data_IF_955420114761
#
_entry.id   IF_955420114761
#
_cell.length_a   1.000
_cell.length_b   1.000
_cell.length_c   1.000
_cell.angle_alpha   90.00
_cell.angle_beta   90.00
_cell.angle_gamma   90.00
#
_symmetry.space_group_name_H-M   'P 1'
#
loop_
_entity.id
_entity.type
_entity.pdbx_description
1 polymer ?
#
# COMPACT_ATOMS: atom_id res chain seq x y z
N UNK A 1 -5.17 0.65 -0.81
CA UNK A 1 -6.07 1.11 -2.13
C UNK A 1 -7.22 0.53 -2.32
N UNK A 2 -8.31 1.34 -3.81
CA UNK A 2 -9.51 0.57 -3.59
C UNK A 2 -9.80 0.21 -4.52
N UNK A 3 -8.80 -0.49 -5.53
CA UNK A 3 -9.69 -1.32 -6.37
C UNK A 3 -10.18 -2.34 -5.92
N UNK A 4 -11.34 -3.27 -6.76
CA UNK A 4 -11.91 -4.51 -6.30
C UNK A 4 -11.49 -5.98 -6.11
N UNK A 5 -10.42 -5.79 -6.35
CA UNK A 5 -9.16 -7.26 -6.50
C UNK A 5 -8.79 -6.39 -4.63
N UNK A 6 -8.72 -5.59 -4.31
CA UNK A 6 -8.31 -5.48 -2.58
C UNK A 6 -9.91 -5.01 -1.76
N UNK A 7 -10.95 -4.65 -2.39
CA UNK A 7 -11.38 -3.92 -1.51
C UNK A 7 -12.90 -5.19 -1.61
N UNK A 8 -13.32 -6.16 -2.73
CA UNK A 8 -14.49 -6.96 -3.07
C UNK A 8 -14.83 -7.37 -1.83
N UNK A 9 -14.06 -7.53 -0.49
CA UNK A 9 -14.77 -7.97 0.40
C UNK A 9 -14.90 -7.32 1.86
N UNK A 10 -14.92 -5.92 1.65
CA UNK A 10 -15.26 -5.47 2.98
C UNK A 10 -16.20 -5.20 3.25
N UNK A 11 -17.13 -5.10 2.86
CA UNK A 11 -19.08 -5.64 2.98
C UNK A 11 -18.91 -6.85 3.70
N UNK A 12 -18.67 -7.60 3.10
CA UNK A 12 -18.80 -9.26 4.08
C UNK A 12 -18.42 -8.79 6.03
N UNK A 13 -16.96 -8.85 4.97
CA UNK A 13 -16.02 -8.68 6.71
C UNK A 13 -16.76 -7.46 7.66
N UNK A 14 -17.35 -6.60 7.42
CA UNK A 14 -17.38 -5.54 8.05
C UNK A 14 -19.09 -6.34 8.82
N UNK A 15 -19.95 -6.77 7.90
CA UNK A 15 -20.66 -7.35 8.59
C UNK A 15 -20.39 -8.67 9.26
N UNK A 16 -19.61 -9.24 8.98
CA UNK A 16 -19.26 -10.49 10.22
C UNK A 16 -18.35 -9.80 11.13
N UNK A 17 -17.67 -8.57 10.88
CA UNK A 17 -17.23 -8.34 12.46
C UNK A 17 -17.47 -6.73 12.67
N UNK A 18 -19.01 -6.54 13.92
CA UNK A 18 -19.79 -5.12 13.68
C UNK A 18 -18.12 -4.78 14.36
N UNK A 19 -18.01 -3.13 13.81
CA UNK A 19 -17.27 -2.51 14.99
C UNK A 19 -15.72 -2.33 14.47
N UNK A 20 -15.87 -2.88 13.58
CA UNK A 20 -13.85 -3.51 13.02
C UNK A 20 -13.95 -1.70 11.93
N UNK A 21 -12.92 -0.99 12.30
CA UNK A 21 -12.64 -0.20 11.52
C UNK A 21 -12.18 -0.25 10.18
N UNK A 22 -12.45 0.19 9.08
CA UNK A 22 -11.58 0.53 8.03
C UNK A 22 -10.84 1.61 7.39
N UNK A 23 -9.96 1.71 7.46
CA UNK A 23 -8.87 2.70 6.97
C UNK A 23 -8.78 2.96 5.69
N UNK A 24 -8.66 3.84 4.89
CA UNK A 24 -8.44 4.35 4.05
C UNK A 24 -7.77 6.01 3.47
N UNK A 25 -6.95 5.98 3.25
CA UNK A 25 -6.11 7.59 2.74
C UNK A 25 -6.91 8.30 2.16
N UNK A 26 -7.24 9.55 2.48
CA UNK A 26 -8.27 10.38 2.11
C UNK A 26 -8.07 10.73 0.09
N UNK A 27 -6.36 10.47 0.11
CA UNK A 27 -6.57 10.49 -1.88
C UNK A 27 -7.71 9.81 -2.24
N UNK A 28 -7.45 8.49 -1.70
CA UNK A 28 -8.37 7.33 -2.41
C UNK A 28 -9.41 7.22 -1.98
N UNK A 29 -9.85 7.67 -0.84
CA UNK A 29 -11.09 7.88 -0.84
C UNK A 29 -12.08 8.70 -1.32
N UNK A 30 -10.87 10.14 -2.00
CA UNK A 30 -12.17 11.13 -3.31
C UNK A 30 -12.25 10.50 -4.70
N UNK A 31 -11.89 8.94 -4.85
CA UNK A 31 -11.67 8.10 -6.15
C UNK A 31 -12.74 7.38 -5.94
N UNK A 32 -12.86 6.69 -4.87
CA UNK A 32 -13.89 5.81 -4.79
C UNK A 32 -15.20 6.08 -4.71
N UNK A 33 -16.24 4.82 -5.61
CA UNK A 33 -17.77 5.10 -6.19
C UNK A 33 -17.42 5.99 -7.51
N UNK A 34 -16.16 6.50 -7.79
CA UNK A 34 -16.02 6.40 -9.45
C UNK A 34 -16.38 5.65 -10.41
N UNK A 35 -15.61 5.79 -11.92
CA UNK A 35 -15.92 5.58 -13.32
C UNK A 35 -15.07 4.07 -12.87
N UNK A 36 -13.71 4.11 -11.84
CA UNK A 36 -12.91 3.26 -12.00
C UNK A 36 -12.59 2.69 -10.56
N UNK A 37 -13.03 2.91 -9.84
CA UNK A 37 -12.84 1.94 -8.54
C UNK A 37 -14.44 2.21 -7.72
N UNK A 38 -14.49 1.10 -7.88
CA UNK A 38 -15.96 0.78 -7.17
C UNK A 38 -16.32 1.40 -5.47
N UNK A 39 -16.94 1.60 -5.17
CA UNK A 39 -17.48 1.50 -3.41
C UNK A 39 -16.87 0.82 -3.01
N UNK A 40 -16.63 1.25 -1.88
CA UNK A 40 -15.52 0.14 -0.66
C UNK A 40 -16.66 -0.79 0.13
N UNK A 41 -17.88 0.24 0.25
CA UNK A 41 -18.95 -0.83 0.73
C UNK A 41 -18.81 -0.91 2.13
N UNK A 42 -18.83 -0.02 2.92
CA UNK A 42 -18.39 0.19 4.10
C UNK A 42 -18.07 1.81 4.30
N UNK A 43 -18.22 2.45 6.13
CA UNK A 43 -17.46 3.71 5.61
C UNK A 43 -16.29 3.64 6.56
N UNK A 44 -15.17 4.52 5.97
CA UNK A 44 -14.30 4.79 6.06
C UNK A 44 -13.53 5.71 6.89
N UNK A 45 -12.24 5.46 7.60
CA UNK A 45 -11.82 6.12 8.57
C UNK A 45 -10.41 6.54 7.79
N UNK A 46 -9.86 8.16 7.83
CA UNK A 46 -9.05 8.08 7.17
C UNK A 46 -7.51 7.83 7.97
N UNK A 47 -6.65 7.80 7.22
CA UNK A 47 -5.20 7.85 7.77
C UNK A 47 -4.25 8.43 6.67
N UNK A 48 -3.46 8.94 7.11
CA UNK A 48 -2.19 8.99 6.81
C UNK A 48 -0.47 9.10 6.96
N UNK A 49 0.39 9.27 6.30
CA UNK A 49 1.92 9.28 6.44
C UNK A 49 2.40 9.16 7.88
N UNK A 50 2.72 8.75 8.75
CA UNK A 50 3.36 9.02 9.70
C UNK A 50 2.22 8.14 10.96
N UNK A 51 1.10 7.99 10.64
CA UNK A 51 0.30 7.46 11.87
C UNK A 51 0.36 6.23 12.41
N UNK A 52 0.07 6.13 13.74
CA UNK A 52 0.24 4.41 13.59
C UNK A 52 -1.03 4.22 14.19
N UNK A 53 -1.54 3.13 13.77
CA UNK A 53 -3.11 2.55 14.14
C UNK A 53 -2.47 1.37 15.31
N UNK A 54 -3.21 1.17 16.34
CA UNK A 54 -3.01 0.38 17.39
C UNK A 54 -3.83 -1.09 17.11
N UNK A 55 -3.15 -2.16 16.75
CA UNK A 55 -3.78 -3.77 16.87
C UNK A 55 -3.58 -4.69 17.60
N UNK A 56 -4.06 -4.70 19.01
CA UNK A 56 -3.53 -5.35 20.10
C UNK A 56 -2.07 -4.40 20.86
N UNK A 57 -1.37 -5.59 20.84
CA UNK A 57 0.27 -4.95 21.07
C UNK A 57 0.63 -4.43 19.61
N UNK A 58 0.40 -4.48 18.65
CA UNK A 58 1.26 -4.33 17.66
C UNK A 58 0.66 -2.95 17.09
N UNK A 59 2.34 -2.27 16.48
CA UNK A 59 1.97 -0.54 16.15
C UNK A 59 2.04 -0.89 14.65
N UNK A 60 0.98 -0.41 13.29
CA UNK A 60 1.02 -0.64 12.48
C UNK A 60 0.99 0.89 11.73
N UNK A 61 2.64 1.09 11.85
CA UNK A 61 2.58 3.02 10.76
C UNK A 61 2.62 2.56 9.64
N UNK A 62 1.65 3.60 9.12
CA UNK A 62 1.30 4.06 7.96
C UNK A 62 2.37 4.93 7.26
N UNK A 63 3.04 4.24 6.07
CA UNK A 63 4.18 5.23 5.37
C UNK A 63 3.43 5.37 3.94
N UNK A 64 3.25 7.06 3.44
CA UNK A 64 2.78 7.06 2.33
C UNK A 64 3.36 6.93 1.01
N UNK A 65 2.94 6.11 -0.04
CA UNK A 65 3.74 5.59 -1.19
C UNK A 65 2.79 5.73 -2.53
N UNK A 66 2.45 6.67 -2.76
CA UNK A 66 1.43 7.13 -3.83
C UNK A 66 2.38 6.29 -5.00
N UNK A 67 1.17 5.94 -5.92
CA UNK A 67 1.67 5.67 -7.09
C UNK A 67 0.90 4.88 -8.10
N UNK A 68 0.66 3.70 -7.76
CA UNK A 68 -0.35 2.69 -8.43
C UNK A 68 -1.67 3.64 -8.19
N UNK A 69 -2.19 4.07 -7.00
CA UNK A 69 -3.07 4.81 -6.53
C UNK A 69 -2.49 6.29 -6.00
N UNK A 70 -3.50 7.23 -6.28
CA UNK A 70 -2.81 8.48 -5.42
C UNK A 70 -2.86 8.43 -3.78
N UNK A 71 -3.49 7.73 -3.25
CA UNK A 71 -3.40 6.99 -1.53
C UNK A 71 -3.15 5.93 -1.23
N UNK A 72 -2.12 5.40 -2.05
CA UNK A 72 -1.73 4.17 -1.76
C UNK A 72 -0.60 4.37 -0.58
N UNK A 73 -0.69 3.20 0.53
CA UNK A 73 0.17 3.10 1.58
C UNK A 73 0.89 2.10 1.48
N UNK A 74 2.14 2.15 2.31
CA UNK A 74 2.46 0.85 3.18
C UNK A 74 2.50 0.80 4.55
N UNK A 75 2.11 -0.62 4.87
CA UNK A 75 2.35 -0.84 6.22
C UNK A 75 3.24 -1.05 6.95
N UNK A 76 4.02 -1.11 8.34
CA UNK A 76 5.05 -1.33 8.36
C UNK A 76 4.70 -1.90 9.53
N UNK A 77 5.17 -3.14 9.75
CA UNK A 77 3.95 -3.92 11.04
C UNK A 77 5.63 -4.75 12.02
N UNK A 78 6.60 -4.16 12.89
CA UNK A 78 7.60 -5.29 13.59
C UNK A 78 8.26 -4.97 12.10
N UNK A 79 9.10 -6.12 11.48
CA UNK A 79 9.94 -6.69 10.28
C UNK A 79 9.44 -6.60 8.99
N UNK A 80 7.84 -6.48 9.13
CA UNK A 80 7.10 -6.63 8.00
C UNK A 80 6.41 -5.81 7.44
N UNK A 81 6.43 -5.56 5.75
CA UNK A 81 6.26 -4.27 5.00
C UNK A 81 5.04 -4.62 4.02
N UNK A 82 3.84 -4.45 4.41
CA UNK A 82 2.52 -4.87 3.75
C UNK A 82 2.36 -3.33 2.42
N UNK A 83 2.82 -3.93 1.48
CA UNK A 83 3.32 -3.06 0.82
C UNK A 83 2.05 -2.72 -0.90
N UNK A 84 1.05 -3.30 -0.27
CA UNK A 84 -0.24 -3.42 -1.39
C UNK A 84 0.64 -3.25 -3.22
N UNK A 85 0.28 -2.29 -3.58
CA UNK A 85 0.38 -2.67 -5.30
C UNK A 85 1.49 -0.98 -5.61
N UNK A 86 2.34 -1.38 -4.29
CA UNK A 86 3.58 -0.51 -4.55
C UNK A 86 5.07 -1.39 -5.52
N UNK A 87 5.44 -2.02 -4.36
CA UNK A 87 6.29 -3.01 -4.33
C UNK A 87 6.06 -4.07 -4.36
N UNK A 88 6.36 -4.58 -5.62
CA UNK A 88 6.38 -6.36 -5.89
C UNK A 88 7.59 -6.81 -6.16
N UNK A 89 7.93 -8.42 -5.68
CA UNK A 89 8.72 -9.14 -5.70
C UNK A 89 9.15 -9.41 -7.50
N UNK A 90 10.43 -8.45 -7.28
CA UNK A 90 10.81 -8.27 -8.55
C UNK A 90 10.06 -7.18 -9.63
N UNK A 91 9.28 -6.71 -9.30
CA UNK A 91 8.19 -5.61 -10.07
C UNK A 91 7.69 -4.44 -9.20
N UNK A 92 7.34 -3.68 -10.15
CA UNK A 92 6.54 -2.81 -8.69
C UNK A 92 4.94 -2.48 -9.58
N UNK A 93 4.02 -2.01 -9.12
CA UNK A 93 2.78 -1.30 -9.30
C UNK A 93 2.66 -0.64 -10.69
N UNK A 94 1.22 -1.09 -11.50
CA UNK A 94 1.57 -0.22 -12.24
C UNK A 94 0.76 1.27 -12.38
N UNK A 95 0.86 2.03 -13.02
CA UNK A 95 0.94 3.66 -13.07
C UNK A 95 -0.31 4.02 -13.66
N UNK A 96 -0.85 3.39 -14.73
CA UNK A 96 -1.81 3.53 -15.85
C UNK A 96 -3.27 4.27 -15.05
N UNK A 97 -3.29 3.50 -14.02
CA UNK A 97 -5.14 3.84 -13.56
C UNK A 97 -5.23 5.64 -13.48
N UNK A 98 -6.42 6.18 -12.87
CA UNK A 98 -6.77 7.30 -12.79
C UNK A 98 -6.49 7.76 -11.22
N UNK A 99 -5.50 9.13 -10.95
CA UNK A 99 -4.12 8.94 -10.48
C UNK A 99 -3.40 8.85 -9.70
N UNK A 100 -2.56 7.10 -10.84
CA UNK A 100 -1.72 6.71 -11.21
C UNK A 100 -0.33 7.95 -11.74
N UNK A 101 0.86 7.45 -11.30
CA UNK A 101 2.44 8.29 -11.52
C UNK A 101 3.06 7.57 -11.53
N UNK A 102 4.13 7.29 -12.73
CA UNK A 102 5.80 6.93 -12.45
C UNK A 102 6.53 7.93 -11.67
N UNK A 103 6.33 8.99 -11.95
CA UNK A 103 7.44 9.74 -11.18
C UNK A 103 7.03 9.74 -9.48
N UNK A 104 5.97 9.03 -9.16
CA UNK A 104 5.43 9.04 -7.93
C UNK A 104 5.80 7.34 -7.27
N UNK A 105 5.84 6.61 -8.23
CA UNK A 105 6.33 5.32 -7.71
C UNK A 105 7.44 5.43 -7.57
N UNK A 106 8.31 5.72 -8.58
CA UNK A 106 9.90 5.61 -7.82
C UNK A 106 10.34 6.64 -7.17
N UNK A 107 9.31 7.59 -6.97
CA UNK A 107 10.15 8.37 -5.27
C UNK A 107 9.86 7.26 -3.89
N UNK A 108 7.82 6.75 -4.53
CA UNK A 108 8.00 5.30 -3.18
C UNK A 108 8.98 4.36 -3.33
N UNK A 109 9.28 4.06 -4.29
CA UNK A 109 10.34 2.67 -3.87
C UNK A 109 11.58 3.36 -3.43
N UNK A 110 12.07 4.43 -3.98
CA UNK A 110 13.15 4.93 -3.31
C UNK A 110 13.12 5.06 -1.80
N UNK A 111 12.24 5.73 -1.09
CA UNK A 111 11.34 5.78 0.45
C UNK A 111 11.85 4.63 0.69
N UNK A 112 10.81 2.89 0.64
CA UNK A 112 11.20 2.20 0.96
C UNK A 112 12.76 1.23 0.62
N UNK A 113 13.23 1.68 -0.23
CA UNK A 113 14.29 1.14 -0.56
C UNK A 113 15.53 1.54 0.46
N UNK A 114 15.34 3.23 0.79
CA UNK A 114 16.11 3.78 1.94
C UNK A 114 15.67 3.06 3.73
N UNK A 115 14.69 2.23 3.64
CA UNK A 115 14.30 2.06 4.72
C UNK A 115 15.65 1.42 5.69
N UNK A 116 15.67 1.87 7.10
CA UNK A 116 17.09 1.25 8.02
C UNK A 116 16.91 -0.47 8.16
N UNK A 117 17.40 -1.41 7.77
CA UNK A 117 17.39 -3.02 8.00
C UNK A 117 17.07 -3.56 6.91
N UNK A 118 16.21 -4.67 7.47
CA UNK A 118 15.23 -5.86 6.31
C UNK A 118 13.96 -5.75 6.63
N UNK A 119 13.27 -6.22 5.91
CA UNK A 119 12.01 -6.22 5.95
C UNK A 119 11.17 -7.81 5.35
N UNK A 120 10.76 -8.71 6.11
CA UNK A 120 9.76 -9.29 5.04
C UNK A 120 8.95 -8.15 4.45
N UNK A 121 8.28 -8.31 2.85
CA UNK A 121 7.66 -7.74 2.17
C UNK A 121 6.72 -8.68 1.58
N UNK A 122 5.41 -8.44 2.03
CA UNK A 122 4.25 -9.18 1.66
C UNK A 122 3.48 -7.99 0.64
N UNK A 123 3.19 -8.09 -0.75
CA UNK A 123 2.78 -7.16 -1.82
C UNK A 123 0.88 -7.69 -2.06
N UNK A 124 0.34 -6.89 -2.42
CA UNK A 124 -1.12 -7.18 -2.89
C UNK A 124 -1.07 -8.17 -3.82
N UNK A 125 -0.07 -8.25 -4.78
CA UNK A 125 0.11 -9.80 -5.64
C UNK A 125 1.39 -10.12 -6.23
N UNK A 126 1.82 -11.19 -6.77
CA UNK A 126 2.95 -11.59 -6.61
C UNK A 126 3.83 -12.09 -5.16
N UNK A 127 4.43 -13.13 -5.11
CA UNK A 127 5.05 -13.65 -4.04
C UNK A 127 5.45 -12.93 -2.93
N UNK A 128 5.84 -13.40 -1.59
CA UNK A 128 6.45 -12.56 -0.33
C UNK A 128 7.67 -12.93 -1.01
N UNK A 129 8.91 -11.53 -0.69
CA UNK A 129 10.14 -11.55 -0.66
C UNK A 129 10.77 -10.59 0.71
N UNK A 130 12.09 -9.88 0.48
CA UNK A 130 12.53 -9.61 1.36
C UNK A 130 13.12 -8.16 0.83
N UNK A 131 12.89 -7.19 1.41
CA UNK A 131 13.50 -6.13 1.33
C UNK A 131 15.00 -6.24 1.07
N UNK A 132 15.59 -6.48 1.13
CA UNK A 132 17.15 -7.02 0.69
C UNK A 132 17.27 -7.47 -0.22
N UNK A 133 16.89 -8.66 -0.66
CA UNK A 133 16.46 -9.20 -2.09
C UNK A 133 16.19 -8.33 -2.82
N UNK A 134 14.85 -7.75 -2.41
CA UNK A 134 14.19 -6.61 -3.84
C UNK A 134 15.44 -5.48 -4.15
N UNK A 135 16.28 -4.87 -2.90
CA UNK A 135 17.46 -4.00 -3.13
C UNK A 135 18.45 -4.31 -4.21
N UNK A 136 18.39 -6.08 -4.28
CA UNK A 136 19.74 -6.50 -5.28
C UNK A 136 19.17 -6.59 -6.41
N UNK A 137 18.14 -7.26 -6.46
CA UNK A 137 17.45 -7.86 -7.66
C UNK A 137 16.14 -7.28 -8.35
N UNK A 138 14.94 -6.03 -7.61
CA UNK A 138 14.76 -5.48 -8.32
C UNK A 138 15.01 -4.46 -9.30
N UNK A 139 14.60 -4.53 -10.38
CA UNK A 139 15.21 -3.50 -11.21
C UNK A 139 15.07 -1.86 -11.08
N UNK A 140 13.50 -1.70 -10.80
CA UNK A 140 12.68 -0.85 -10.33
C UNK A 140 12.74 -0.02 -8.84
N UNK A 141 13.19 -0.30 -8.24
CA UNK A 141 13.95 -0.54 -7.11
C UNK A 141 15.07 -0.12 -6.20
N UNK A 142 16.25 -0.60 -7.44
CA UNK A 142 17.07 -0.03 -7.65
C UNK A 142 17.40 1.08 -8.63
N UNK A 143 16.91 1.31 -9.51
CA UNK A 143 16.81 2.22 -10.29
C UNK A 143 16.40 4.00 -9.53
N UNK A 144 15.19 3.16 -8.44
CA UNK A 144 14.52 4.39 -7.60
C UNK A 144 15.90 5.25 -6.57
N UNK A 145 16.17 3.86 -6.25
CA UNK A 145 17.68 4.16 -5.11
C UNK A 145 18.84 5.08 -5.90
N UNK A 146 19.04 5.20 -7.15
CA UNK A 146 20.03 5.77 -7.85
C UNK A 146 19.82 6.91 -8.03
N UNK A 147 18.08 7.06 -8.50
CA UNK A 147 17.50 8.52 -8.65
C UNK A 147 17.62 9.76 -7.62
#
# INVERSE_FOLDING_TARGET
HAPFDHTGGVAELCAALPGVPVYLHPADAALVGGDVFPAVGAETTPYQDGDVVKLGKMDIEVLHTPAHTPGGVTLKVGDVLLTGDTLFQGSMGRTDFEGGSYAEIMASLGRLGRLSGDYHVLPGHMGASTLEQERKTNYYLREAMEG
#
